data_IF_954908456609
#
_entry.id   IF_954908456609
#
_cell.length_a   1.000
_cell.length_b   1.000
_cell.length_c   1.000
_cell.angle_alpha   90.00
_cell.angle_beta   90.00
_cell.angle_gamma   90.00
#
_symmetry.space_group_name_H-M   'P 1'
#
loop_
_entity.id
_entity.type
_entity.pdbx_description
1 polymer ?
#
# COMPACT_ATOMS: atom_id res chain seq x y z
N UNK A 1 -17.77 -9.15 -2.95
CA UNK A 1 -17.04 -8.56 -1.66
C UNK A 1 -16.00 -8.81 -2.09
N UNK A 2 -15.00 -7.44 -2.02
CA UNK A 2 -13.93 -7.62 -2.74
C UNK A 2 -13.05 -7.48 -1.46
N UNK A 3 -12.30 -8.07 -1.14
CA UNK A 3 -11.31 -7.83 0.25
C UNK A 3 -9.89 -7.20 -0.20
N UNK A 4 -9.51 -6.61 0.70
CA UNK A 4 -8.06 -5.89 0.32
C UNK A 4 -7.12 -6.65 1.42
N UNK A 5 -5.88 -6.43 0.99
CA UNK A 5 -5.15 -7.47 1.92
C UNK A 5 -3.75 -6.64 1.55
N UNK A 6 -3.30 -6.20 2.92
CA UNK A 6 -2.31 -4.94 3.14
C UNK A 6 -1.57 -5.13 4.37
N UNK A 7 -0.86 -4.55 4.63
CA UNK A 7 0.26 -4.37 5.79
C UNK A 7 0.39 -5.57 5.76
N UNK A 8 1.04 -6.04 5.69
CA UNK A 8 1.96 -7.83 5.96
C UNK A 8 3.18 -6.90 6.40
N UNK A 9 3.73 -7.73 7.38
CA UNK A 9 4.65 -7.77 8.30
C UNK A 9 5.71 -8.52 7.99
N UNK A 10 5.61 -9.83 7.07
CA UNK A 10 6.39 -10.89 7.22
C UNK A 10 6.68 -11.35 5.80
N UNK A 11 6.54 -12.28 5.50
CA UNK A 11 6.62 -13.01 4.21
C UNK A 11 5.38 -12.37 3.54
N UNK A 12 5.43 -12.74 2.02
CA UNK A 12 4.34 -12.45 1.32
C UNK A 12 3.03 -13.45 1.66
N UNK A 13 2.06 -13.06 1.55
CA UNK A 13 0.37 -14.06 2.25
C UNK A 13 0.73 -15.00 0.86
N UNK A 14 0.19 -16.29 1.46
CA UNK A 14 -0.43 -17.33 0.33
C UNK A 14 -2.04 -16.69 0.28
N UNK A 15 -2.31 -16.72 -0.99
CA UNK A 15 -4.04 -16.53 -1.02
C UNK A 15 -4.43 -17.27 -1.84
N UNK A 16 -4.77 -18.36 -1.99
CA UNK A 16 -5.66 -19.06 -2.74
C UNK A 16 -7.48 -18.27 -2.91
N UNK A 17 -7.57 -18.44 -4.34
CA UNK A 17 -9.04 -18.65 -4.54
C UNK A 17 -10.00 -19.44 -3.94
N UNK A 18 -11.15 -19.37 -3.03
CA UNK A 18 -11.56 -20.62 -2.57
C UNK A 18 -13.04 -20.50 -3.39
N UNK A 19 -13.30 -19.61 -3.97
CA UNK A 19 -14.78 -19.76 -4.69
C UNK A 19 -14.33 -19.07 -6.15
N UNK A 20 -14.63 -19.52 -7.12
CA UNK A 20 -14.29 -19.34 -8.43
C UNK A 20 -15.39 -18.25 -8.84
N UNK A 21 -16.32 -18.66 -8.55
CA UNK A 21 -17.89 -18.00 -9.78
C UNK A 21 -17.89 -16.47 -8.23
N UNK A 22 -17.60 -16.46 -7.52
CA UNK A 22 -18.07 -15.12 -6.64
C UNK A 22 -16.79 -14.73 -5.67
N UNK A 23 -15.34 -14.71 -6.30
CA UNK A 23 -14.18 -14.50 -6.56
C UNK A 23 -13.73 -14.25 -5.26
N UNK A 24 -14.30 -15.70 -4.06
CA UNK A 24 -14.09 -15.54 -2.39
C UNK A 24 -12.33 -15.69 -2.41
N UNK A 25 -11.52 -14.97 -1.50
CA UNK A 25 -10.03 -15.29 -1.79
C UNK A 25 -10.33 -15.81 -0.41
N UNK A 26 -9.06 -16.70 0.00
CA UNK A 26 -8.69 -16.93 1.33
C UNK A 26 -7.12 -17.13 1.92
N UNK A 27 -6.42 -16.76 2.50
CA UNK A 27 -5.03 -16.50 2.94
C UNK A 27 -4.53 -17.95 3.81
N UNK A 28 -3.92 -18.64 2.97
CA UNK A 28 -3.80 -19.96 3.37
C UNK A 28 -2.56 -20.27 4.21
N UNK A 29 -1.70 -19.43 4.28
CA UNK A 29 -0.42 -19.37 4.74
C UNK A 29 -0.15 -17.69 5.35
N UNK A 30 0.57 -17.65 6.04
CA UNK A 30 0.89 -15.92 6.93
C UNK A 30 -0.36 -15.28 6.83
N UNK A 31 -1.19 -15.49 7.00
CA UNK A 31 -2.66 -14.75 7.65
C UNK A 31 -2.62 -13.82 9.07
N UNK A 32 -1.62 -14.57 9.23
CA UNK A 32 -1.31 -13.93 10.92
C UNK A 32 -0.45 -12.59 10.61
N UNK A 33 -0.30 -12.17 9.40
CA UNK A 33 1.13 -11.46 9.28
C UNK A 33 0.77 -10.38 8.36
N UNK A 34 -0.53 -10.31 7.87
CA UNK A 34 -1.59 -8.94 7.28
C UNK A 34 -2.69 -9.13 7.54
N UNK A 35 -3.21 -8.19 6.58
CA UNK A 35 -4.45 -7.55 7.05
C UNK A 35 -5.29 -7.83 6.12
N UNK A 36 -6.65 -8.04 6.12
CA UNK A 36 -7.56 -8.21 5.44
C UNK A 36 -8.68 -7.57 6.14
N UNK A 37 -9.15 -6.18 4.63
CA UNK A 37 -10.43 -5.92 5.19
C UNK A 37 -11.17 -6.23 4.12
N UNK A 38 -12.27 -6.52 4.97
CA UNK A 38 -13.33 -7.38 4.11
C UNK A 38 -14.69 -6.67 3.94
N UNK A 39 -15.20 -5.59 4.89
CA UNK A 39 -16.53 -4.85 4.93
C UNK A 39 -16.76 -4.64 3.50
N UNK A 40 -17.75 -3.75 2.73
CA UNK A 40 -17.90 -3.61 1.81
C UNK A 40 -17.65 -1.96 1.88
N UNK A 41 -16.97 -1.87 0.61
CA UNK A 41 -16.33 -0.20 0.44
C UNK A 41 -17.70 0.59 -0.26
N UNK A 42 -18.26 1.31 0.32
CA UNK A 42 -19.09 2.80 -0.01
C UNK A 42 -19.02 3.49 -1.41
N UNK A 43 -19.25 4.23 -2.05
CA UNK A 43 -18.91 5.66 -2.99
C UNK A 43 -18.76 6.21 -1.97
N UNK A 44 -18.26 6.79 -1.01
CA UNK A 44 -17.71 7.02 0.10
C UNK A 44 -16.39 7.22 -0.16
N UNK A 45 -15.74 6.37 -0.83
CA UNK A 45 -14.46 5.44 -0.33
C UNK A 45 -14.40 5.09 1.11
N UNK A 46 -12.71 5.15 1.57
CA UNK A 46 -12.28 4.38 2.64
C UNK A 46 -11.72 5.71 3.70
N UNK A 47 -13.02 5.97 5.12
CA UNK A 47 -12.54 7.22 5.74
C UNK A 47 -11.30 6.02 6.70
N UNK A 48 -11.23 6.84 7.70
CA UNK A 48 -9.98 6.37 8.69
C UNK A 48 -10.63 5.85 10.06
N UNK A 49 -11.90 6.70 10.16
CA UNK A 49 -12.85 6.05 11.22
C UNK A 49 -13.59 4.72 10.85
N UNK A 50 -14.15 4.27 9.43
CA UNK A 50 -14.45 2.85 9.22
C UNK A 50 -13.00 1.71 9.27
N UNK A 51 -12.06 2.69 8.79
CA UNK A 51 -10.69 1.46 9.46
C UNK A 51 -10.61 0.99 10.71
N UNK A 52 -10.32 2.11 11.47
CA UNK A 52 -10.59 2.01 13.27
C UNK A 52 -11.93 1.52 13.55
N UNK A 53 -12.57 1.04 12.90
CA UNK A 53 -14.33 0.50 13.79
C UNK A 53 -14.12 -0.74 13.14
N UNK A 54 -13.44 -1.01 11.82
CA UNK A 54 -13.06 -2.15 11.61
C UNK A 54 -11.57 -3.03 12.37
N UNK A 55 -11.07 -2.24 12.38
CA UNK A 55 -9.79 -2.68 13.48
C UNK A 55 -10.20 -3.24 15.25
N UNK A 56 -11.65 -2.34 15.45
CA UNK A 56 -12.01 -2.32 17.08
C UNK A 56 -12.78 -3.64 17.05
N UNK A 57 -13.67 -4.32 15.92
CA UNK A 57 -14.36 -5.50 15.74
C UNK A 57 -13.31 -6.69 15.94
N UNK A 58 -12.33 -6.89 14.94
CA UNK A 58 -11.59 -7.47 14.53
C UNK A 58 -10.29 -7.90 15.88
N UNK A 59 -10.22 -6.82 16.40
CA UNK A 59 -9.52 -7.39 17.85
C UNK A 59 -10.01 -7.16 18.96
N UNK A 60 -11.49 -7.37 19.31
CA UNK A 60 -12.02 -7.15 20.38
C UNK A 60 -11.84 -6.15 21.34
N UNK A 61 -11.71 -4.57 20.73
CA UNK A 61 -11.34 -3.75 21.66
C UNK A 61 -12.83 -3.00 21.60
N UNK A 62 -13.68 -3.87 22.02
CA UNK A 62 -15.12 -2.89 22.06
C UNK A 62 -15.16 -1.68 23.15
N UNK A 63 -15.03 -1.86 24.32
CA UNK A 63 -14.49 -1.30 25.65
C UNK A 63 -13.59 0.02 25.36
N UNK A 64 -12.40 -0.28 24.40
CA UNK A 64 -11.57 0.76 24.04
C UNK A 64 -12.20 2.23 23.78
N UNK A 65 -11.55 2.93 24.20
CA UNK A 65 -12.27 4.75 23.04
C UNK A 65 -10.96 4.93 21.57
N UNK A 66 -12.06 5.29 20.99
CA UNK A 66 -11.46 5.39 19.53
C UNK A 66 -9.93 6.11 19.44
N UNK A 67 -9.19 6.68 20.24
CA UNK A 67 -7.99 7.45 20.28
C UNK A 67 -7.03 5.65 20.45
N UNK A 68 -7.26 4.96 21.25
CA UNK A 68 -6.64 4.14 21.91
C UNK A 68 -6.50 3.14 20.70
N UNK A 69 -7.76 2.46 19.97
CA UNK A 69 -7.98 1.56 18.60
C UNK A 69 -7.06 2.21 17.92
N UNK A 70 -7.00 3.99 17.56
CA UNK A 70 -6.68 4.37 16.41
C UNK A 70 -5.10 4.14 16.56
N UNK A 71 -5.01 4.42 17.88
CA UNK A 71 -3.17 4.30 18.13
C UNK A 71 -2.51 3.04 17.34
N UNK A 72 -3.23 1.95 17.99
CA UNK A 72 -2.93 0.25 18.17
C UNK A 72 -2.90 -0.40 16.65
N UNK A 73 -3.75 0.70 15.88
CA UNK A 73 -3.68 0.55 14.27
C UNK A 73 -2.73 0.79 13.65
N UNK A 74 -2.63 2.24 13.80
CA UNK A 74 -1.70 3.08 13.41
C UNK A 74 0.27 2.36 13.98
N UNK A 75 0.18 1.55 15.19
CA UNK A 75 1.30 0.87 15.32
C UNK A 75 1.13 -0.19 14.57
N UNK A 76 0.36 -1.05 13.96
CA UNK A 76 0.37 -1.62 13.46
C UNK A 76 0.66 -1.96 11.70
N UNK A 77 -0.34 -0.84 11.88
CA UNK A 77 0.47 -0.41 9.83
C UNK A 77 1.49 0.41 9.82
N UNK A 78 2.23 1.09 10.54
CA UNK A 78 3.38 1.57 10.54
C UNK A 78 4.89 0.09 10.71
N UNK A 79 4.17 -0.91 11.22
CA UNK A 79 5.08 -2.42 10.99
C UNK A 79 5.58 -2.65 9.76
N UNK A 80 4.50 -1.89 8.68
CA UNK A 80 4.34 -2.96 7.47
C UNK A 80 5.63 -2.84 6.53
N UNK A 81 6.19 -0.80 6.93
CA UNK A 81 6.94 -0.52 6.17
C UNK A 81 7.91 -0.81 5.73
N UNK A 82 8.00 -1.09 4.64
CA UNK A 82 9.95 -1.56 3.58
C UNK A 82 10.26 -0.73 3.22
N UNK A 83 10.61 0.60 3.92
CA UNK A 83 11.92 1.48 3.62
C UNK A 83 11.83 2.70 4.40
N UNK A 84 12.85 3.65 5.14
CA UNK A 84 12.91 4.85 5.36
C UNK A 84 12.13 5.88 5.11
N UNK A 85 11.64 6.07 3.18
CA UNK A 85 11.24 6.67 2.61
C UNK A 85 10.02 6.87 2.68
N UNK A 86 9.38 5.69 2.76
CA UNK A 86 8.02 5.07 2.71
C UNK A 86 7.47 5.28 4.59
N UNK A 87 8.30 5.16 5.33
CA UNK A 87 8.43 5.74 7.17
C UNK A 87 7.98 7.33 6.88
N UNK A 88 8.45 8.30 6.31
CA UNK A 88 8.32 9.43 6.13
C UNK A 88 7.31 10.01 5.45
N UNK A 89 6.79 9.12 4.45
CA UNK A 89 5.63 9.77 3.70
C UNK A 89 4.79 9.02 4.74
N UNK A 90 4.44 8.12 4.85
CA UNK A 90 3.47 7.53 5.96
C UNK A 90 3.39 8.87 6.87
N UNK A 91 3.89 8.66 7.88
CA UNK A 91 4.42 9.68 8.73
C UNK A 91 3.65 11.64 8.63
N UNK A 92 4.08 11.82 7.51
CA UNK A 92 3.32 13.01 6.93
C UNK A 92 2.38 12.82 6.82
N UNK A 93 1.60 11.83 6.09
CA UNK A 93 -0.01 11.98 5.90
C UNK A 93 -0.41 11.66 7.43
N UNK A 94 -0.14 10.77 8.08
CA UNK A 94 -0.85 10.09 9.20
C UNK A 94 -1.01 11.11 10.52
N UNK A 95 0.20 12.00 10.51
CA UNK A 95 -0.36 12.99 11.74
C UNK A 95 -1.03 13.49 11.43
N UNK A 96 -1.79 13.94 10.49
CA UNK A 96 -3.05 14.63 10.45
C UNK A 96 -4.43 13.93 11.20
N UNK A 97 -3.93 12.22 11.51
CA UNK A 97 -5.00 11.71 12.32
C UNK A 97 -5.04 12.32 13.93
N UNK A 98 -4.25 13.25 14.29
CA UNK A 98 -4.35 13.94 15.46
C UNK A 98 -5.18 15.05 15.42
N UNK A 99 -5.68 15.48 14.09
CA UNK A 99 -6.71 16.68 13.99
C UNK A 99 -7.94 16.46 14.24
N UNK A 100 -9.00 16.85 15.05
CA UNK A 100 -10.19 16.63 15.44
C UNK A 100 -10.85 15.88 14.52
N UNK A 101 -10.94 16.16 13.26
CA UNK A 101 -11.79 15.37 11.97
C UNK A 101 -11.12 14.22 11.50
N UNK A 102 -10.11 13.70 12.52
CA UNK A 102 -9.25 12.45 11.42
C UNK A 102 -10.30 11.24 11.15
N UNK A 103 -11.59 11.27 12.03
CA UNK A 103 -12.08 10.20 11.59
C UNK A 103 -12.88 10.29 9.91
N UNK A 104 -13.28 11.37 9.68
CA UNK A 104 -13.32 11.61 8.51
C UNK A 104 -12.15 11.73 7.08
N UNK A 105 -11.11 11.95 7.31
CA UNK A 105 -10.04 11.74 6.71
C UNK A 105 -9.68 10.50 5.90
N UNK A 106 -9.01 10.73 4.61
CA UNK A 106 -9.21 8.86 4.03
C UNK A 106 -8.63 8.27 4.81
N UNK A 107 -8.41 6.99 4.84
CA UNK A 107 -7.36 5.91 5.17
C UNK A 107 -6.11 5.58 4.08
N UNK A 108 -5.24 5.95 4.54
CA UNK A 108 -3.69 4.98 3.58
C UNK A 108 -3.57 4.09 4.04
N UNK A 109 -3.79 2.81 3.20
CA UNK A 109 -3.29 1.89 3.29
C UNK A 109 -1.32 1.77 2.49
N UNK A 110 -1.37 0.93 3.41
CA UNK A 110 0.32 0.48 2.95
C UNK A 110 0.46 -0.61 2.51
N UNK A 111 1.50 -0.96 1.85
CA UNK A 111 1.64 -2.44 1.52
C UNK A 111 0.52 -3.08 0.96
N UNK A 112 -0.31 -2.98 -0.38
CA UNK A 112 -1.37 -3.18 -0.65
C UNK A 112 -1.12 -4.64 -1.57
N UNK A 113 -1.68 -5.92 -1.68
CA UNK A 113 -1.86 -6.70 -2.55
C UNK A 113 -2.71 -6.32 -3.65
N UNK A 114 -1.86 -6.47 -5.02
CA UNK A 114 -3.22 -6.06 -6.25
C UNK A 114 -3.49 -7.55 -6.95
N UNK A 115 -2.31 -8.42 -7.10
CA UNK A 115 -2.36 -9.64 -7.70
C UNK A 115 -1.74 -10.53 -6.83
N UNK A 116 -2.31 -11.57 -6.65
CA UNK A 116 -2.28 -12.84 -6.28
C UNK A 116 -1.26 -13.80 -8.13
N UNK A 117 -0.27 -13.69 -7.63
CA UNK A 117 0.45 -15.03 -8.11
C UNK A 117 1.21 -16.22 -7.54
N UNK A 118 0.34 -17.64 -7.72
CA UNK A 118 0.66 -18.65 -6.94
C UNK A 118 1.59 -19.31 -7.07
N UNK A 119 2.78 -18.74 -7.62
CA UNK A 119 4.00 -19.43 -7.81
C UNK A 119 5.31 -18.55 -7.28
N UNK A 120 5.82 -19.23 -6.07
CA UNK A 120 7.08 -18.51 -6.07
C UNK A 120 7.89 -18.15 -7.12
N UNK A 121 9.02 -17.37 -7.47
CA UNK A 121 9.76 -17.11 -8.40
C UNK A 121 10.86 -18.37 -8.50
N UNK A 122 10.78 -19.33 -7.43
CA UNK A 122 11.54 -20.36 -7.78
C UNK A 122 10.71 -21.97 -8.47
N UNK A 123 9.97 -21.76 -8.15
CA UNK A 123 8.37 -22.51 -8.93
C UNK A 123 8.74 -22.31 -10.69
N UNK A 124 8.69 -20.83 -10.52
CA UNK A 124 8.42 -20.19 -12.31
C UNK A 124 9.47 -20.71 -12.82
N UNK A 125 10.31 -20.62 -12.17
CA UNK A 125 12.02 -20.65 -12.81
C UNK A 125 11.80 -22.07 -13.15
N UNK A 126 11.73 -23.12 -12.11
CA UNK A 126 11.47 -25.02 -12.29
C UNK A 126 10.56 -24.73 -13.41
N UNK A 127 9.16 -24.31 -13.45
CA UNK A 127 8.64 -24.40 -14.75
C UNK A 127 8.39 -23.91 -16.00
N UNK A 128 9.64 -22.93 -15.79
CA UNK A 128 9.63 -22.42 -17.56
C UNK A 128 8.75 -21.28 -17.57
N UNK A 129 7.97 -20.59 -16.69
CA UNK A 129 6.43 -19.65 -16.57
C UNK A 129 7.33 -18.49 -16.71
N UNK A 130 6.65 -17.43 -17.86
CA UNK A 130 6.99 -16.11 -18.05
C UNK A 130 7.24 -15.10 -16.50
N UNK A 131 7.93 -14.26 -16.40
CA UNK A 131 8.42 -13.79 -15.40
C UNK A 131 7.22 -13.11 -14.57
N UNK A 132 7.30 -13.08 -13.17
CA UNK A 132 5.94 -12.76 -12.18
C UNK A 132 5.29 -11.54 -12.76
N UNK A 133 4.21 -11.37 -12.18
CA UNK A 133 3.23 -10.74 -12.62
C UNK A 133 4.14 -9.35 -11.92
N UNK A 134 4.74 -8.46 -12.61
CA UNK A 134 5.30 -7.43 -12.27
C UNK A 134 5.44 -6.50 -11.20
N UNK A 135 4.09 -5.87 -10.95
CA UNK A 135 3.71 -5.56 -9.64
C UNK A 135 3.00 -6.64 -8.95
N UNK A 136 3.22 -7.13 -7.54
CA UNK A 136 2.01 -7.60 -6.92
C UNK A 136 1.55 -7.08 -5.27
N UNK A 137 2.31 -5.73 -5.55
CA UNK A 137 2.25 -5.04 -4.05
C UNK A 137 2.12 -3.47 -4.78
N UNK A 138 1.63 -2.63 -4.03
CA UNK A 138 2.02 -1.04 -3.54
C UNK A 138 2.24 -0.72 -2.69
N UNK A 139 3.03 0.46 -2.73
CA UNK A 139 3.16 0.78 -1.55
C UNK A 139 2.10 1.16 -0.24
N UNK A 140 1.53 2.32 -0.99
CA UNK A 140 0.35 2.65 -0.49
C UNK A 140 -1.25 2.29 -1.47
N UNK A 141 -2.15 2.89 -0.92
CA UNK A 141 -3.35 2.97 -1.15
C UNK A 141 -4.01 3.81 -0.56
N UNK A 142 -5.04 4.97 -1.56
CA UNK A 142 -6.22 5.66 -0.92
C UNK A 142 -7.53 4.92 -1.64
N UNK A 143 -8.61 4.80 -1.25
CA UNK A 143 -9.70 4.78 -1.87
C UNK A 143 -10.25 5.86 -1.08
N UNK A 144 -10.65 6.66 -2.21
CA UNK A 144 -11.35 8.38 -2.65
C UNK A 144 -13.11 8.11 -2.94
N UNK A 145 -13.81 8.77 -2.62
CA UNK A 145 -15.44 9.28 -3.49
C UNK A 145 -15.29 9.21 -4.70
N UNK A 146 -16.93 8.31 -5.48
CA UNK A 146 -16.89 8.19 -7.18
C UNK A 146 -15.94 7.42 -7.24
N UNK A 147 -15.54 5.82 -6.39
CA UNK A 147 -14.26 5.00 -6.77
C UNK A 147 -13.61 5.28 -7.40
N UNK A 148 -12.87 6.72 -6.95
CA UNK A 148 -11.33 7.05 -7.32
C UNK A 148 -10.21 6.26 -6.13
N UNK A 149 -9.32 5.55 -7.05
CA UNK A 149 -8.36 4.92 -6.31
C UNK A 149 -6.84 5.40 -6.74
N UNK A 150 -6.22 5.94 -5.53
CA UNK A 150 -4.88 6.33 -5.92
C UNK A 150 -3.75 5.49 -5.49
N UNK A 151 -2.71 5.15 -5.96
CA UNK A 151 -1.13 4.65 -5.76
C UNK A 151 -0.63 5.87 -5.65
N UNK A 152 0.45 5.63 -4.29
CA UNK A 152 1.21 6.43 -4.23
C UNK A 152 2.59 5.03 -3.67
N UNK A 153 3.82 5.70 -4.71
CA UNK A 153 4.95 4.81 -4.84
C UNK A 153 5.92 5.85 -4.28
N UNK A 154 6.64 4.89 -3.30
CA UNK A 154 8.42 5.50 -2.91
C UNK A 154 9.36 4.98 -4.14
N UNK A 155 9.93 5.36 -4.75
CA UNK A 155 11.31 4.99 -5.59
C UNK A 155 12.18 4.91 -5.02
N UNK A 156 12.72 3.81 -4.79
CA UNK A 156 14.46 3.52 -4.56
C UNK A 156 14.84 3.57 -5.88
N UNK A 157 16.05 3.35 -5.73
CA UNK A 157 17.50 3.27 -6.42
C UNK A 157 17.42 1.56 -7.62
N UNK A 158 16.42 0.70 -7.02
CA UNK A 158 16.20 -0.44 -7.31
C UNK A 158 14.99 -0.29 -8.63
N UNK A 159 14.80 0.50 -8.58
CA UNK A 159 13.28 0.91 -9.65
C UNK A 159 14.70 1.71 -11.26
N UNK A 160 15.85 2.00 -10.76
CA UNK A 160 16.45 2.62 -12.21
C UNK A 160 18.27 1.92 -12.03
N UNK A 161 18.41 1.14 -11.06
CA UNK A 161 19.86 0.65 -11.06
C UNK A 161 19.79 -0.70 -10.29
N UNK A 162 20.74 -0.99 -10.72
CA UNK A 162 20.97 -2.76 -10.51
C UNK A 162 22.31 -2.99 -9.50
N UNK A 163 22.56 -3.91 -8.70
CA UNK A 163 23.83 -4.15 -7.89
C UNK A 163 24.54 -5.23 -8.80
N UNK A 164 26.07 -4.52 -8.92
CA UNK A 164 26.50 -5.34 -9.28
C UNK A 164 28.06 -5.84 -9.02
N UNK A 165 28.48 -6.71 -8.86
CA UNK A 165 27.66 -8.25 -8.59
C UNK A 165 26.94 -8.06 -7.82
N UNK A 166 25.21 -8.75 -7.81
CA UNK A 166 24.68 -8.84 -6.60
C UNK A 166 25.59 -9.21 -5.53
N UNK A 167 25.05 -8.21 -4.13
CA UNK A 167 25.24 -7.81 -3.02
C UNK A 167 26.63 -7.48 -2.65
N UNK A 168 26.81 -6.59 -3.65
CA UNK A 168 28.47 -5.57 -3.12
C UNK A 168 28.19 -4.39 -3.06
N UNK A 169 27.26 -3.85 -3.12
CA UNK A 169 26.38 -2.62 -3.06
C UNK A 169 26.91 -1.81 -3.90
N UNK A 170 27.99 -2.29 -5.26
CA UNK A 170 28.01 -1.21 -6.27
C UNK A 170 26.75 -0.99 -7.19
N UNK A 171 26.20 -0.34 -7.25
CA UNK A 171 25.33 0.44 -8.34
C UNK A 171 25.76 0.18 -9.96
N UNK A 172 24.84 -0.03 -10.87
CA UNK A 172 24.92 0.09 -11.94
C UNK A 172 23.56 0.90 -12.69
N UNK A 173 23.79 1.80 -13.21
CA UNK A 173 22.17 2.61 -14.24
C UNK A 173 21.66 1.13 -14.93
N UNK A 174 20.23 0.76 -14.75
CA UNK A 174 19.66 -0.02 -15.09
C UNK A 174 18.49 0.72 -16.48
N UNK A 175 18.45 0.82 -17.26
CA UNK A 175 17.72 1.87 -18.20
C UNK A 175 15.90 0.59 -18.41
N UNK A 176 16.13 -0.79 -18.32
CA UNK A 176 15.14 -1.75 -18.74
C UNK A 176 14.37 -1.57 -17.31
N UNK A 177 15.21 -1.52 -15.91
CA UNK A 177 14.11 -1.25 -15.06
C UNK A 177 13.88 -0.10 -14.70
N UNK A 178 13.98 0.80 -15.55
CA UNK A 178 13.01 2.46 -15.76
C UNK A 178 11.80 1.96 -16.54
N UNK A 179 12.33 1.37 -17.74
CA UNK A 179 11.02 1.23 -18.83
C UNK A 179 9.97 0.05 -18.57
N UNK A 180 10.36 -1.12 -17.13
CA UNK A 180 9.29 -2.10 -16.84
C UNK A 180 8.78 -0.86 -16.08
N UNK A 181 9.17 -0.25 -14.79
CA UNK A 181 8.56 0.73 -13.83
C UNK A 181 7.23 1.74 -14.35
N UNK A 182 7.73 2.49 -15.69
CA UNK A 182 6.98 2.97 -16.29
C UNK A 182 5.83 2.02 -17.28
N UNK A 183 5.95 1.57 -17.76
CA UNK A 183 4.82 0.18 -18.13
C UNK A 183 3.75 -0.26 -17.21
N UNK A 184 4.28 -0.21 -15.86
CA UNK A 184 3.33 -0.57 -14.91
C UNK A 184 2.56 0.47 -14.78
N UNK A 185 2.93 1.52 -14.70
CA UNK A 185 2.03 2.97 -14.71
C UNK A 185 1.04 2.82 -15.26
N UNK A 186 1.85 2.79 -16.47
CA UNK A 186 0.39 2.58 -17.34
C UNK A 186 -0.73 1.72 -17.33
N UNK A 187 -0.17 0.88 -17.10
CA UNK A 187 -1.43 -0.75 -16.73
C UNK A 187 -2.04 -0.56 -15.93
N UNK A 188 -1.46 0.00 -14.32
CA UNK A 188 -2.24 0.36 -13.39
C UNK A 188 -3.35 1.70 -14.00
N UNK A 189 -3.02 2.79 -14.52
CA UNK A 189 -3.12 3.89 -15.05
C UNK A 189 -4.56 3.21 -15.77
N UNK A 190 -4.72 2.43 -17.00
CA UNK A 190 -5.30 1.88 -17.67
C UNK A 190 -6.25 0.77 -17.04
N UNK A 191 -6.56 0.25 -15.97
CA UNK A 191 -7.39 0.06 -14.62
C UNK A 191 -8.16 1.00 -13.73
N UNK A 192 -7.99 1.97 -13.97
CA UNK A 192 -8.73 2.75 -13.39
C UNK A 192 -8.08 3.76 -11.92
N UNK A 193 -6.32 3.64 -12.12
CA UNK A 193 -5.93 3.88 -10.69
C UNK A 193 -5.46 5.12 -11.24
N UNK A 194 -5.21 6.26 -10.07
CA UNK A 194 -4.43 7.51 -10.10
C UNK A 194 -2.79 6.95 -9.53
N UNK A 195 -1.69 7.47 -10.79
CA UNK A 195 -0.48 6.49 -9.94
C UNK A 195 0.43 8.18 -9.89
N UNK A 196 0.84 8.03 -8.50
CA UNK A 196 1.42 9.51 -7.79
C UNK A 196 3.11 8.41 -7.25
N UNK A 197 3.96 8.89 -7.73
CA UNK A 197 5.51 8.27 -7.45
C UNK A 197 6.71 9.59 -6.87
N UNK A 198 7.06 9.36 -5.61
CA UNK A 198 7.92 10.03 -4.99
C UNK A 198 9.48 9.15 -5.24
N UNK A 199 10.29 10.64 -5.34
CA UNK A 199 11.41 9.88 -5.66
C UNK A 199 12.24 9.33 -3.57
N UNK A 200 12.84 8.38 -3.46
CA UNK A 200 13.04 7.75 -1.86
C UNK A 200 13.92 9.19 -1.67
N UNK A 201 15.26 9.48 -2.95
CA UNK A 201 15.77 10.20 -2.46
C UNK A 201 14.99 12.09 -2.06
N UNK A 202 14.08 12.41 -2.80
CA UNK A 202 13.78 13.57 -2.09
C UNK A 202 12.60 13.52 -0.69
N UNK A 203 12.31 12.75 -0.57
CA UNK A 203 12.05 12.41 0.38
C UNK A 203 12.62 12.21 1.84
N UNK A 204 13.40 11.42 1.67
CA UNK A 204 14.80 11.10 2.62
C UNK A 204 15.73 12.57 2.79
N UNK A 205 15.60 13.26 1.70
CA UNK A 205 16.46 14.66 1.97
C UNK A 205 15.66 15.67 2.73
N UNK A 206 14.17 15.32 2.65
CA UNK A 206 13.91 16.27 3.58
C UNK A 206 13.03 15.85 4.61
N UNK A 207 13.67 15.25 4.61
CA UNK A 207 13.14 14.26 6.49
C UNK A 207 13.15 15.10 8.06
N UNK A 208 13.51 16.39 7.79
CA UNK A 208 13.53 17.54 9.12
C UNK A 208 12.40 18.75 8.67
N UNK A 209 11.84 18.04 7.32
CA UNK A 209 10.63 19.14 6.72
C UNK A 209 9.67 18.42 5.90
N UNK A 210 9.04 17.46 6.44
CA UNK A 210 7.70 16.82 5.13
C UNK A 210 6.60 17.67 4.68
N UNK A 211 6.91 19.43 4.86
CA UNK A 211 6.01 20.49 3.99
C UNK A 211 5.28 19.69 2.85
N UNK A 212 6.28 19.55 1.92
CA UNK A 212 5.82 19.17 0.76
C UNK A 212 4.75 17.91 0.52
N UNK A 213 5.13 16.86 1.45
CA UNK A 213 4.85 15.44 0.65
C UNK A 213 3.09 16.25 1.82
N UNK A 214 3.05 17.16 2.69
CA UNK A 214 2.15 17.00 3.13
C UNK A 214 1.08 18.05 2.33
N UNK A 215 1.86 18.81 1.85
CA UNK A 215 1.26 19.92 0.59
C UNK A 215 0.60 19.15 -0.44
N UNK A 216 1.16 17.94 -0.73
CA UNK A 216 0.90 17.31 -1.79
C UNK A 216 -0.07 16.60 -1.32
N UNK A 217 -0.52 16.16 -0.26
CA UNK A 217 -1.53 15.54 0.44
C UNK A 217 -3.00 16.41 0.26
N UNK A 218 -2.77 18.40 0.41
CA UNK A 218 -3.80 18.73 0.78
C UNK A 218 -4.42 18.68 -1.01
N UNK A 219 -3.87 19.02 -1.99
CA UNK A 219 -3.76 19.39 -2.98
C UNK A 219 -4.24 18.26 -3.41
N UNK A 220 -4.46 16.83 -2.89
CA UNK A 220 -4.55 15.58 -4.00
C UNK A 220 -6.25 15.21 -3.09
N UNK A 221 -6.38 15.85 -2.26
CA UNK A 221 -7.81 15.97 -1.49
C UNK A 221 -8.21 16.86 -1.87
N UNK A 222 -8.14 18.06 -1.98
CA UNK A 222 -9.02 19.15 -2.46
C UNK A 222 -9.25 18.79 -4.04
N UNK A 223 -8.51 17.97 -4.81
CA UNK A 223 -9.19 17.31 -5.99
C UNK A 223 -10.03 15.88 -5.90
N UNK A 224 -9.36 15.23 -5.21
CA UNK A 224 -10.28 13.98 -5.10
C UNK A 224 -11.09 13.51 -3.84
N UNK A 225 -11.34 14.19 -2.38
CA UNK A 225 -11.73 14.36 -1.53
C UNK A 225 -12.60 14.74 -0.79
N UNK A 226 -12.73 16.04 -1.83
CA UNK A 226 -14.41 16.90 -1.52
C UNK A 226 -15.10 16.38 -2.12
N UNK A 227 -16.48 16.55 -1.80
CA UNK A 227 -17.92 16.33 -2.15
C UNK A 227 -18.27 17.40 -3.21
#
# INVERSE_FOLDING_TARGET
MKNIVFASTGYKPEIIMSEMIDGAIEIVEHADTCLVYNRPLTDAGLTWGELVDWWREQNNMADADDRTVALSLHERLKRSLGSEAERYLFYAFVSRYAEPDAMSQPALLPQVYVHFDPLTERQRQFLKKPRRLARERMDFLLLLPGGVRIVIEVDGKHHYAREVPKGSDNWEVAADLYSEMVAEDRALRLKGYEVFRFGGKEILAARENLAFIRQFFLDLEARFWCE
#
